data_IF_692186690056
#
_entry.id   IF_692186690056
#
_cell.length_a   1.000
_cell.length_b   1.000
_cell.length_c   1.000
_cell.angle_alpha   90.00
_cell.angle_beta   90.00
_cell.angle_gamma   90.00
#
_symmetry.space_group_name_H-M   'P 1'
#
loop_
_entity.id
_entity.type
_entity.pdbx_description
1 polymer ?
#
# COMPACT_ATOMS: atom_id res chain seq x y z
N UNK A 1 -0.48 5.53 -32.93
CA UNK A 1 -0.30 5.11 -32.10
C UNK A 1 -1.35 5.70 -31.11
N UNK A 2 -2.07 4.70 -30.56
CA UNK A 2 -3.59 5.33 -29.95
C UNK A 2 -2.97 5.37 -28.84
N UNK A 3 -2.71 6.44 -28.23
CA UNK A 3 -2.82 6.76 -26.21
C UNK A 3 -4.07 5.99 -25.86
N UNK A 4 -4.91 4.62 -25.15
CA UNK A 4 -6.08 4.84 -24.91
C UNK A 4 -6.05 5.31 -23.48
N UNK A 5 -6.42 6.53 -23.60
CA UNK A 5 -6.93 7.03 -21.86
C UNK A 5 -7.84 6.37 -21.73
N UNK A 6 -7.62 5.31 -20.64
CA UNK A 6 -8.51 4.62 -19.82
C UNK A 6 -9.19 5.57 -18.79
N UNK A 7 -10.48 6.61 -19.23
CA UNK A 7 -11.13 7.53 -17.96
C UNK A 7 -11.94 6.16 -17.55
N UNK A 8 -11.27 5.88 -16.41
CA UNK A 8 -12.30 5.42 -15.57
C UNK A 8 -13.06 6.51 -14.69
N UNK A 9 -14.88 5.66 -14.82
CA UNK A 9 -15.67 6.26 -14.60
C UNK A 9 -16.03 5.69 -13.41
N UNK A 10 -15.85 5.19 -12.24
CA UNK A 10 -15.65 4.80 -11.12
C UNK A 10 -14.53 3.69 -10.41
N UNK A 11 -14.73 2.87 -9.60
CA UNK A 11 -13.21 2.25 -8.72
C UNK A 11 -12.88 1.35 -9.83
N UNK A 12 -11.55 1.44 -10.73
CA UNK A 12 -10.98 0.56 -11.17
C UNK A 12 -10.15 -0.53 -10.43
N UNK A 13 -10.85 -1.56 -10.63
CA UNK A 13 -10.25 -3.09 -10.18
C UNK A 13 -8.34 -2.78 -11.03
N UNK A 14 -7.68 -2.89 -10.17
CA UNK A 14 -6.64 -3.25 -10.87
C UNK A 14 -5.58 -3.95 -11.56
N UNK A 15 -5.33 -3.74 -12.71
CA UNK A 15 -4.79 -4.80 -13.50
C UNK A 15 -3.17 -5.08 -12.94
N UNK A 16 -2.67 -5.94 -12.72
CA UNK A 16 -1.57 -6.91 -12.36
C UNK A 16 -0.27 -5.81 -12.72
N UNK A 17 -0.58 -5.25 -13.57
CA UNK A 17 0.79 -4.67 -14.81
C UNK A 17 1.27 -3.41 -13.93
N UNK A 18 -0.35 -2.38 -13.23
CA UNK A 18 -0.11 -1.49 -12.26
C UNK A 18 0.43 -1.48 -11.54
N UNK A 19 0.22 -2.56 -10.49
CA UNK A 19 0.82 -2.94 -9.77
C UNK A 19 2.17 -3.45 -9.57
N UNK A 20 2.26 -3.95 -10.45
CA UNK A 20 4.08 -4.41 -10.55
C UNK A 20 4.68 -3.22 -10.90
N UNK A 21 4.26 -1.77 -11.59
CA UNK A 21 5.03 -0.61 -11.65
C UNK A 21 5.27 -0.07 -10.70
N UNK A 22 4.43 0.09 -9.54
CA UNK A 22 4.22 0.43 -8.27
C UNK A 22 5.34 0.28 -7.54
N UNK A 23 5.29 -1.11 -7.17
CA UNK A 23 6.54 -2.21 -6.82
C UNK A 23 7.53 -1.84 -7.23
N UNK A 24 7.99 -1.81 -8.54
CA UNK A 24 9.32 -1.48 -9.04
C UNK A 24 9.40 0.15 -8.74
N UNK A 25 8.60 1.10 -8.61
CA UNK A 25 8.48 2.38 -8.47
C UNK A 25 9.33 2.47 -6.60
N UNK A 26 8.58 1.59 -5.97
CA UNK A 26 8.85 1.39 -4.49
C UNK A 26 10.62 0.86 -4.01
N UNK A 27 10.98 -0.47 -4.76
CA UNK A 27 12.31 -0.67 -5.02
C UNK A 27 13.06 -0.06 -5.65
N UNK A 28 12.74 0.81 -6.81
CA UNK A 28 13.83 2.30 -6.91
C UNK A 28 13.73 2.91 -6.19
N UNK A 29 13.32 3.63 -5.34
CA UNK A 29 13.12 4.39 -3.67
C UNK A 29 14.06 3.57 -3.19
N UNK A 30 13.59 2.04 -2.46
CA UNK A 30 14.40 1.89 -1.84
C UNK A 30 16.50 1.50 -1.88
N UNK A 31 16.61 1.41 -3.11
CA UNK A 31 17.80 1.02 -3.77
C UNK A 31 18.49 2.41 -3.58
N UNK A 32 17.65 3.33 -4.42
CA UNK A 32 18.63 4.84 -3.97
C UNK A 32 18.21 5.27 -2.58
N UNK A 33 17.64 5.32 -1.49
CA UNK A 33 17.54 6.31 -0.60
C UNK A 33 17.93 4.89 0.71
N UNK A 34 17.68 3.68 0.69
CA UNK A 34 18.23 2.86 1.70
C UNK A 34 19.31 1.93 1.69
N UNK A 35 19.66 1.49 0.25
CA UNK A 35 20.98 0.82 -0.03
C UNK A 35 21.74 2.28 -0.32
N UNK A 36 21.45 3.22 -0.48
CA UNK A 36 22.16 4.63 -1.49
C UNK A 36 23.03 4.33 -2.80
N UNK A 37 22.32 3.73 -3.43
CA UNK A 37 22.69 3.73 -4.70
C UNK A 37 23.09 4.76 -5.34
N UNK A 38 23.57 5.03 -6.21
CA UNK A 38 23.78 6.63 -7.23
C UNK A 38 22.97 5.93 -8.56
N UNK A 39 22.45 7.32 -9.36
CA UNK A 39 21.55 6.74 -10.30
C UNK A 39 21.88 5.73 -11.07
N UNK A 40 22.71 5.97 -12.13
CA UNK A 40 23.56 4.75 -12.78
C UNK A 40 23.46 3.49 -12.16
N UNK A 41 23.96 3.33 -11.03
CA UNK A 41 23.98 1.87 -10.48
C UNK A 41 22.40 1.40 -10.01
N UNK A 42 21.53 2.73 -9.90
CA UNK A 42 20.37 2.71 -9.64
C UNK A 42 19.51 1.74 -10.61
N UNK A 43 19.62 2.16 -11.81
CA UNK A 43 19.36 2.28 -13.01
C UNK A 43 19.89 0.52 -13.88
N UNK A 44 21.01 0.11 -13.14
CA UNK A 44 21.56 -0.97 -13.71
C UNK A 44 20.83 -2.24 -12.90
N UNK A 45 20.97 -1.67 -11.74
CA UNK A 45 19.94 -2.81 -10.49
C UNK A 45 18.47 -2.90 -11.09
N UNK A 46 17.85 -1.70 -11.51
CA UNK A 46 16.58 -2.21 -12.07
C UNK A 46 16.26 -2.87 -13.11
N UNK A 47 17.35 -2.23 -14.34
CA UNK A 47 17.45 -3.20 -15.13
C UNK A 47 17.38 -4.63 -15.59
N UNK A 48 17.47 -5.44 -14.74
CA UNK A 48 17.89 -6.86 -13.96
C UNK A 48 16.29 -7.75 -13.30
N UNK A 49 15.71 -6.14 -12.28
CA UNK A 49 14.42 -6.45 -11.49
C UNK A 49 13.08 -7.14 -12.83
N UNK A 50 12.80 -8.52 -12.45
CA UNK A 50 11.76 -9.15 -13.14
C UNK A 50 10.57 -8.99 -12.78
N UNK A 51 9.22 -9.34 -12.60
CA UNK A 51 8.50 -10.14 -11.61
C UNK A 51 9.07 -11.58 -10.69
N UNK A 52 9.81 -12.26 -11.73
CA UNK A 52 10.20 -13.42 -10.68
C UNK A 52 11.58 -12.93 -10.25
N UNK A 53 12.14 -12.12 -9.90
CA UNK A 53 12.83 -11.46 -9.06
C UNK A 53 12.69 -11.63 -7.59
N UNK A 54 13.31 -12.35 -6.77
CA UNK A 54 12.87 -13.03 -5.58
C UNK A 54 13.40 -11.66 -4.45
N UNK A 55 12.51 -11.74 -3.13
CA UNK A 55 13.03 -10.59 -2.12
C UNK A 55 14.23 -11.49 -1.51
N UNK A 56 14.56 -12.52 -1.63
CA UNK A 56 16.30 -13.03 -0.64
C UNK A 56 17.10 -12.57 -2.10
N UNK A 57 16.81 -12.69 -3.14
CA UNK A 57 18.50 -12.48 -4.04
C UNK A 57 18.24 -10.88 -3.73
N UNK A 58 17.29 -9.97 -3.86
CA UNK A 58 17.71 -8.67 -3.48
C UNK A 58 18.20 -8.80 -1.88
N UNK A 59 17.59 -8.94 -1.19
CA UNK A 59 18.43 -8.75 0.48
C UNK A 59 19.57 -9.63 0.29
N UNK A 60 20.29 -10.64 -0.28
CA UNK A 60 21.46 -11.07 -0.70
C UNK A 60 22.28 -9.97 -1.58
N UNK A 61 21.99 -9.47 -2.44
CA UNK A 61 22.68 -8.82 -3.38
C UNK A 61 23.17 -7.15 -3.03
N UNK A 62 21.92 -6.67 -2.49
CA UNK A 62 22.32 -5.42 -1.83
C UNK A 62 22.12 -4.73 -0.12
N UNK A 63 21.00 -5.00 0.41
CA UNK A 63 20.72 -4.98 1.89
C UNK A 63 19.75 -5.36 2.39
N UNK A 64 19.34 -6.18 3.34
CA UNK A 64 17.86 -6.61 3.97
C UNK A 64 17.02 -5.58 3.70
N UNK A 65 15.63 -6.56 2.97
CA UNK A 65 14.28 -5.55 2.46
C UNK A 65 13.74 -5.85 3.52
N UNK A 66 13.11 -5.00 4.15
CA UNK A 66 11.94 -5.01 5.01
C UNK A 66 10.59 -4.60 4.08
N UNK A 67 9.86 -6.30 3.91
CA UNK A 67 8.79 -5.83 2.77
C UNK A 67 7.59 -5.25 3.63
N UNK A 68 7.22 -4.66 5.09
CA UNK A 68 6.46 -4.11 5.56
C UNK A 68 6.60 -2.39 4.97
N UNK A 69 8.25 -1.75 5.13
CA UNK A 69 8.61 -0.80 4.93
C UNK A 69 8.18 -0.78 3.08
N UNK A 70 8.27 -2.02 2.12
CA UNK A 70 8.35 -1.78 0.86
C UNK A 70 6.88 -1.45 0.21
N UNK A 71 6.09 -2.32 1.38
CA UNK A 71 4.80 -2.36 1.40
C UNK A 71 3.62 -0.95 1.52
N UNK A 72 4.76 -0.12 2.57
CA UNK A 72 4.88 1.68 3.04
C UNK A 72 4.70 2.29 1.81
N UNK A 73 5.56 2.31 0.67
CA UNK A 73 5.97 2.76 -0.44
C UNK A 73 5.47 2.40 -0.88
N UNK A 74 4.74 1.40 -1.72
CA UNK A 74 3.57 0.61 -2.76
C UNK A 74 2.23 1.49 -2.28
N UNK A 75 2.20 1.34 -1.14
CA UNK A 75 0.60 2.08 -0.92
C UNK A 75 0.86 3.25 -0.88
N UNK A 76 1.68 4.11 -0.53
CA UNK A 76 1.78 5.66 -1.12
C UNK A 76 2.02 6.08 -2.09
N UNK A 77 2.27 4.84 -2.61
CA UNK A 77 2.79 5.45 -4.30
C UNK A 77 1.27 5.36 -5.31
N UNK A 78 0.51 4.34 -4.80
CA UNK A 78 -1.18 3.93 -5.05
C UNK A 78 -2.09 5.01 -5.10
N UNK A 79 -2.01 5.81 -3.54
CA UNK A 79 -2.60 6.55 -3.32
C UNK A 79 -2.41 8.18 -3.80
N UNK A 80 -1.08 8.61 -3.98
CA UNK A 80 -0.43 9.72 -5.29
C UNK A 80 -0.85 9.62 -6.43
N UNK A 81 -1.37 7.75 -7.28
CA UNK A 81 -1.58 7.24 -8.29
C UNK A 81 -3.31 7.33 -8.34
N UNK A 82 -4.09 7.71 -6.98
CA UNK A 82 -5.15 7.66 -7.24
C UNK A 82 -5.74 6.22 -7.56
N UNK A 83 -5.04 5.14 -6.67
CA UNK A 83 -5.19 3.47 -7.26
C UNK A 83 -5.96 3.21 -6.18
N UNK A 84 -6.45 2.45 -5.81
CA UNK A 84 -7.69 1.88 -4.83
C UNK A 84 -6.75 1.08 -3.85
N UNK A 85 -6.69 0.69 -2.98
CA UNK A 85 -5.62 -0.02 -1.86
C UNK A 85 -7.45 -1.01 -1.54
N UNK A 86 -7.03 -2.39 -1.60
CA UNK A 86 -7.74 -3.22 -1.20
C UNK A 86 -7.78 -3.45 0.26
N UNK A 87 -9.80 -3.65 0.53
CA UNK A 87 -9.67 -3.77 1.88
C UNK A 87 -9.61 -4.38 2.88
N UNK A 88 -8.89 -5.52 2.39
CA UNK A 88 -8.24 -6.48 3.23
C UNK A 88 -7.16 -5.67 4.18
N UNK A 89 -6.49 -4.81 3.60
CA UNK A 89 -5.21 -3.88 3.97
C UNK A 89 -5.26 -2.70 4.87
N UNK A 90 -7.13 -2.26 4.31
CA UNK A 90 -7.32 -1.19 5.21
C UNK A 90 -8.50 -1.94 6.89
N UNK A 91 -8.15 -3.23 6.05
CA UNK A 91 -9.23 -3.62 8.00
C UNK A 91 -8.86 -3.29 9.21
N UNK A 92 -7.55 -3.69 9.70
CA UNK A 92 -6.95 -2.88 10.92
C UNK A 92 -7.28 -1.43 11.54
N UNK A 93 -6.58 -0.79 10.67
CA UNK A 93 -7.38 0.85 10.73
C UNK A 93 -9.02 1.07 11.04
N UNK A 94 -9.92 0.64 10.28
CA UNK A 94 -10.90 0.66 9.93
C UNK A 94 -11.40 -0.05 11.43
N UNK A 95 -10.92 -1.03 11.83
CA UNK A 95 -11.61 -1.44 13.15
C UNK A 95 -10.90 -0.95 14.02
N UNK A 96 -9.78 -0.23 14.24
CA UNK A 96 -9.21 0.74 15.07
C UNK A 96 -9.72 2.16 15.34
N UNK A 97 -10.61 2.45 14.11
CA UNK A 97 -11.33 3.80 14.07
C UNK A 97 -12.99 3.55 14.77
N UNK A 98 -13.32 2.09 14.57
CA UNK A 98 -14.37 1.67 15.00
C UNK A 98 -14.39 1.59 16.40
N UNK A 99 -13.05 1.45 17.02
CA UNK A 99 -13.18 1.07 18.51
C UNK A 99 -12.81 2.63 19.23
N UNK A 100 -12.61 3.44 18.14
CA UNK A 100 -12.62 4.70 18.67
C UNK A 100 -14.36 5.20 18.73
N UNK A 101 -14.93 4.72 18.23
CA UNK A 101 -16.25 5.21 18.06
C UNK A 101 -17.24 5.65 16.59
N UNK A 102 -15.89 5.62 15.97
CA UNK A 102 -15.92 6.31 14.22
C UNK A 102 -16.22 4.86 13.25
N UNK A 103 -17.85 5.17 12.76
CA UNK A 103 -18.12 4.47 11.68
C UNK A 103 -19.06 4.95 10.97
N UNK A 104 -19.38 4.76 9.89
CA UNK A 104 -19.99 5.19 8.90
C UNK A 104 -21.98 4.98 9.48
N UNK A 105 -22.17 6.08 9.41
CA UNK A 105 -23.54 6.51 9.66
C UNK A 105 -23.48 7.66 10.87
N UNK A 106 -24.15 8.07 11.68
CA UNK A 106 -24.31 8.94 13.19
C UNK A 106 -23.24 8.48 13.97
N UNK A 107 -22.07 8.93 14.30
CA UNK A 107 -21.27 9.00 15.46
C UNK A 107 -21.95 9.28 16.78
N UNK A 108 -21.79 7.71 17.74
CA UNK A 108 -22.18 8.24 18.99
C UNK A 108 -21.23 8.18 19.73
N UNK A 109 -20.85 9.79 20.30
CA UNK A 109 -19.74 9.76 21.29
C UNK A 109 -20.67 9.50 22.36
N UNK A 110 -20.44 8.29 23.40
CA UNK A 110 -21.16 7.82 24.19
C UNK A 110 -21.14 8.46 25.69
N UNK A 111 -20.04 9.59 26.06
CA UNK A 111 -19.59 10.03 27.15
C UNK A 111 -19.52 11.23 26.92
N UNK A 112 -20.01 12.01 26.29
CA UNK A 112 -19.63 13.97 25.98
C UNK A 112 -20.98 14.16 25.85
N UNK A 113 -21.70 14.64 27.34
CA UNK A 113 -22.85 15.67 27.08
C UNK A 113 -22.55 17.17 26.10
N UNK A 114 -23.01 17.31 25.16
CA UNK A 114 -23.84 18.85 24.19
C UNK A 114 -22.79 18.74 23.16
N UNK A 115 -22.41 17.03 22.67
CA UNK A 115 -21.60 16.99 21.31
C UNK A 115 -22.45 16.51 20.62
N UNK A 116 -22.80 17.48 19.39
CA UNK A 116 -23.77 17.09 18.12
C UNK A 116 -23.59 15.66 17.68
N UNK A 117 -24.04 14.66 17.82
CA UNK A 117 -23.59 13.18 16.78
C UNK A 117 -23.44 14.05 15.53
N UNK A 118 -22.06 13.85 14.71
CA UNK A 118 -22.07 13.66 13.02
C UNK A 118 -22.04 12.38 12.59
N UNK A 119 -22.71 12.98 11.51
CA UNK A 119 -22.87 11.48 9.94
C UNK A 119 -21.25 11.35 9.82
N UNK A 120 -20.86 10.48 9.98
CA UNK A 120 -19.32 9.99 9.25
C UNK A 120 -19.81 9.09 8.13
N UNK A 121 -19.94 10.29 6.77
CA UNK A 121 -19.77 9.18 5.53
C UNK A 121 -18.75 8.29 5.47
N UNK A 122 -18.62 7.58 4.39
CA UNK A 122 -17.72 6.29 3.54
C UNK A 122 -16.55 7.15 3.09
N UNK A 123 -16.42 8.41 2.37
CA UNK A 123 -15.11 8.89 1.77
C UNK A 123 -14.38 9.44 3.39
N UNK A 124 -15.05 10.03 4.20
CA UNK A 124 -14.32 10.70 5.45
C UNK A 124 -13.49 9.56 6.10
N UNK A 125 -14.13 8.06 6.01
CA UNK A 125 -13.44 6.64 6.48
C UNK A 125 -12.22 6.32 5.86
N UNK A 126 -12.80 6.27 4.71
CA UNK A 126 -11.67 5.95 3.50
C UNK A 126 -10.33 7.30 3.11
N UNK A 127 -10.49 8.18 3.62
CA UNK A 127 -9.88 9.78 3.35
C UNK A 127 -8.89 9.48 4.86
N UNK A 128 -9.37 9.15 5.92
CA UNK A 128 -8.49 8.64 7.50
C UNK A 128 -7.93 7.70 7.20
N UNK A 129 -8.12 6.32 6.62
CA UNK A 129 -7.43 5.25 6.26
C UNK A 129 -6.54 5.38 5.19
N UNK A 130 -6.55 6.43 4.39
CA UNK A 130 -5.71 6.14 3.05
C UNK A 130 -4.58 7.25 4.10
N UNK A 131 -4.63 8.02 4.98
CA UNK A 131 -4.20 9.43 5.24
C UNK A 131 -3.11 7.90 6.38
N UNK A 132 -3.42 7.10 7.04
CA UNK A 132 -2.94 6.28 8.06
C UNK A 132 -1.60 5.47 7.40
N UNK A 133 -1.95 5.05 5.83
CA UNK A 133 -1.47 4.46 5.02
C UNK A 133 -0.29 4.86 4.57
N UNK A 134 -0.70 7.04 4.26
CA UNK A 134 0.18 7.59 4.07
C UNK A 134 1.96 7.52 5.11
N UNK A 135 0.75 7.96 6.07
CA UNK A 135 2.26 8.22 7.53
C UNK A 135 2.69 6.71 7.48
N UNK A 136 2.13 5.62 7.56
CA UNK A 136 2.50 4.23 7.89
C UNK A 136 4.39 4.05 7.34
N UNK A 137 4.86 5.00 6.23
CA UNK A 137 6.63 4.54 6.30
C UNK A 137 7.16 5.03 7.24
N UNK A 138 6.57 6.32 8.40
CA UNK A 138 7.36 6.51 9.50
C UNK A 138 6.84 5.52 10.49
N UNK A 139 5.66 4.96 10.87
CA UNK A 139 5.29 4.34 12.22
C UNK A 139 5.24 2.78 11.92
N UNK A 140 5.38 2.55 10.63
CA UNK A 140 5.22 0.86 10.23
C UNK A 140 3.83 0.61 10.08
N UNK A 141 3.42 -0.31 9.15
CA UNK A 141 2.16 -0.94 8.93
C UNK A 141 1.88 -1.87 9.89
N UNK A 142 0.65 -2.74 10.31
CA UNK A 142 0.20 -3.43 10.73
C UNK A 142 -1.11 -3.83 9.85
N UNK A 143 -0.94 -5.18 9.75
CA UNK A 143 -2.06 -5.85 8.98
C UNK A 143 -2.81 -6.90 9.75
N UNK A 144 -4.00 -7.44 9.05
CA UNK A 144 -4.74 -8.49 10.35
C UNK A 144 -3.20 -9.70 9.80
N UNK A 145 -3.86 -10.90 10.56
CA UNK A 145 -2.52 -12.12 10.68
C UNK A 145 -2.86 -12.69 9.36
N UNK A 146 -3.46 -13.04 8.84
CA UNK A 146 -4.02 -13.60 7.27
C UNK A 146 -3.06 -12.76 6.38
N UNK A 147 -3.32 -11.82 6.40
CA UNK A 147 -2.36 -10.39 5.29
C UNK A 147 -0.78 -10.67 5.51
N UNK A 148 -0.47 -10.55 6.67
CA UNK A 148 0.87 -10.75 7.45
C UNK A 148 1.57 -12.18 7.07
N UNK A 149 0.77 -13.11 7.50
CA UNK A 149 1.22 -14.25 6.75
C UNK A 149 1.18 -14.45 5.12
N UNK A 150 0.77 -13.57 4.33
CA UNK A 150 0.65 -13.85 2.87
C UNK A 150 1.88 -12.62 2.33
N UNK A 151 2.21 -11.89 2.97
CA UNK A 151 3.25 -10.84 2.75
C UNK A 151 4.48 -11.95 2.94
N UNK A 152 4.28 -12.78 3.92
CA UNK A 152 5.58 -13.50 4.41
C UNK A 152 6.28 -14.48 3.45
N UNK A 153 5.12 -14.68 2.86
CA UNK A 153 5.08 -15.69 2.06
C UNK A 153 5.04 -15.69 0.31
N UNK A 154 5.04 -14.76 -0.13
CA UNK A 154 5.36 -13.92 -0.94
C UNK A 154 6.83 -13.47 -1.28
N UNK A 155 7.21 -14.46 -1.84
CA UNK A 155 8.84 -14.71 -2.51
C UNK A 155 9.14 -13.72 -3.63
N UNK A 156 8.38 -13.84 -4.79
CA UNK A 156 8.95 -12.61 -5.73
C UNK A 156 7.90 -11.37 -5.92
N UNK A 157 8.66 -10.18 -6.43
CA UNK A 157 7.75 -9.57 -6.70
C UNK A 157 6.35 -9.60 -7.68
N UNK A 158 6.68 -10.19 -8.45
CA UNK A 158 5.04 -11.11 -9.53
C UNK A 158 4.11 -11.33 -8.45
N UNK A 159 4.23 -12.53 -7.01
CA UNK A 159 3.68 -12.55 -6.36
C UNK A 159 3.08 -11.92 -5.48
N UNK A 160 3.90 -10.63 -4.86
CA UNK A 160 3.75 -9.75 -3.86
C UNK A 160 2.77 -8.63 -5.00
N UNK A 161 2.43 -8.72 -6.11
CA UNK A 161 1.85 -8.27 -6.89
C UNK A 161 0.63 -8.69 -7.05
N UNK A 162 0.42 -9.88 -7.18
CA UNK A 162 -0.56 -11.42 -7.66
C UNK A 162 -1.45 -10.92 -5.85
N UNK A 163 -0.57 -10.91 -4.90
CA UNK A 163 -1.37 -10.76 -3.44
C UNK A 163 -1.87 -9.48 -3.58
N UNK A 164 -1.22 -8.33 -4.01
CA UNK A 164 -2.06 -7.08 -3.86
C UNK A 164 -3.06 -6.84 -4.87
N UNK A 165 -3.26 -7.58 -5.91
CA UNK A 165 -4.40 -7.81 -6.88
C UNK A 165 -5.83 -8.36 -6.25
N UNK A 166 -5.15 -9.08 -4.92
CA UNK A 166 -6.64 -9.90 -4.50
C UNK A 166 -7.44 -9.01 -3.95
N UNK A 167 -8.80 -9.20 -4.52
CA UNK A 167 -9.90 -7.45 -3.58
C UNK A 167 -10.31 -8.31 -2.17
#
# INVERSE_FOLDING_TARGET
>A
MDMHHFRCEGRCTMNQYEIENVIQSAIHGWLRLDVDLDYGSTAAAMSKITRETSFSDLSKEYKPLDKNKLLASVFTSMIQKRLDIPDRFKKIYVDQLADAGIFVGNVINKNIPNYPSTTVDAAYLEDAVNSELEYAVVKGIDFTPDVDTEIANAKTIGELAAMIAKP
#
